data_IF_710956545200
#
_entry.id   IF_710956545200
#
_cell.length_a   1.000
_cell.length_b   1.000
_cell.length_c   1.000
_cell.angle_alpha   90.00
_cell.angle_beta   90.00
_cell.angle_gamma   90.00
#
_symmetry.space_group_name_H-M   'P 1'
#
loop_
_entity.id
_entity.type
_entity.pdbx_description
1 polymer ?
#
# COMPACT_ATOMS: atom_id res chain seq x y z
N UNK A 1 -25.37 -5.02 3.58
CA UNK A 1 -23.97 -5.43 3.55
C UNK A 1 -23.29 -7.28 3.81
N UNK A 2 -22.85 -7.60 3.21
CA UNK A 2 -22.19 -8.86 3.53
C UNK A 2 -20.53 -9.17 3.69
N UNK A 3 -20.65 -9.61 4.93
CA UNK A 3 -19.38 -9.67 5.84
C UNK A 3 -18.69 -11.24 4.67
N UNK A 4 -17.28 -11.23 4.37
CA UNK A 4 -16.49 -12.03 4.55
C UNK A 4 -15.57 -12.04 5.28
N UNK A 5 -15.55 -13.40 6.06
CA UNK A 5 -14.65 -13.94 6.81
C UNK A 5 -13.56 -14.33 6.04
N UNK A 6 -12.46 -14.16 6.99
CA UNK A 6 -11.52 -14.99 6.33
C UNK A 6 -11.05 -15.62 7.73
N UNK A 7 -9.94 -17.03 7.42
CA UNK A 7 -9.53 -17.61 8.19
C UNK A 7 -8.50 -17.20 8.93
N UNK A 8 -7.92 -17.79 10.10
CA UNK A 8 -7.13 -17.35 10.98
C UNK A 8 -5.72 -17.28 9.38
N UNK A 9 -4.65 -16.02 10.25
CA UNK A 9 -3.45 -16.17 9.37
C UNK A 9 -3.23 -16.45 7.90
N UNK A 10 -4.58 -15.87 7.26
CA UNK A 10 -4.93 -16.10 5.69
C UNK A 10 -4.28 -14.55 5.30
N UNK A 11 -2.99 -14.35 5.02
CA UNK A 11 -3.06 -12.94 4.37
C UNK A 11 -3.18 -13.03 2.88
N UNK A 12 -2.85 -14.25 2.37
CA UNK A 12 -3.59 -14.49 0.83
C UNK A 12 -4.69 -13.80 0.60
N UNK A 13 -5.90 -14.27 1.11
CA UNK A 13 -7.29 -13.86 0.99
C UNK A 13 -7.49 -12.51 1.37
N UNK A 14 -6.51 -11.51 1.64
CA UNK A 14 -6.60 -10.20 1.90
C UNK A 14 -5.89 -9.27 1.10
N UNK A 15 -6.50 -8.99 -0.01
CA UNK A 15 -5.72 -8.19 -0.82
C UNK A 15 -5.00 -6.72 -0.75
N UNK A 16 -5.65 -6.57 0.87
CA UNK A 16 -4.89 -5.49 0.93
C UNK A 16 -3.41 -5.48 1.71
N UNK A 17 -2.91 -6.58 1.78
CA UNK A 17 -1.77 -7.21 1.76
C UNK A 17 -0.61 -6.97 0.73
N UNK A 18 -0.94 -7.37 -0.50
CA UNK A 18 -0.31 -6.67 -1.76
C UNK A 18 -0.63 -4.93 -1.61
N UNK A 19 -1.58 -4.38 -1.60
CA UNK A 19 -1.32 -3.43 -1.67
C UNK A 19 -0.50 -2.34 -0.49
N UNK A 20 -0.65 -3.22 0.78
CA UNK A 20 0.84 -2.99 1.65
C UNK A 20 2.28 -2.97 0.83
N UNK A 21 2.25 -4.38 -0.14
CA UNK A 21 3.71 -4.46 -0.23
C UNK A 21 4.06 -3.34 -1.27
N UNK A 22 2.94 -3.32 -1.86
CA UNK A 22 3.42 -1.92 -3.23
C UNK A 22 3.58 -0.87 -2.92
N UNK A 23 3.06 -0.59 -1.83
CA UNK A 23 2.92 1.10 -1.29
C UNK A 23 4.62 0.75 -0.06
N UNK A 24 4.77 -0.47 0.58
CA UNK A 24 6.28 -0.34 0.71
C UNK A 24 7.40 -0.56 -0.49
N UNK A 25 7.24 -1.03 -1.19
CA UNK A 25 7.91 -0.93 -2.65
C UNK A 25 8.10 -0.05 -2.91
N UNK A 26 7.42 1.35 -3.07
CA UNK A 26 7.40 2.60 -3.45
C UNK A 26 8.11 3.66 -2.62
N UNK A 27 8.02 3.39 -0.95
CA UNK A 27 9.19 3.85 -0.32
C UNK A 27 10.72 3.57 -0.29
N UNK A 28 10.64 2.06 -0.51
CA UNK A 28 12.33 1.72 -0.50
C UNK A 28 12.46 2.71 -2.01
N UNK A 29 12.06 2.39 -3.09
CA UNK A 29 12.82 2.59 -4.41
C UNK A 29 12.90 4.44 -4.14
N UNK A 30 12.07 5.25 -3.41
CA UNK A 30 11.88 6.52 -2.73
C UNK A 30 12.97 6.72 -1.46
N UNK A 31 13.34 5.89 -1.33
CA UNK A 31 14.07 5.49 0.36
C UNK A 31 15.16 7.25 0.51
N UNK A 32 15.23 8.02 -0.24
CA UNK A 32 15.90 9.35 -0.20
C UNK A 32 15.01 10.36 0.05
N UNK A 33 14.06 10.44 -0.82
CA UNK A 33 12.93 11.71 -0.33
C UNK A 33 11.75 11.05 0.68
N UNK A 34 11.93 9.84 1.32
CA UNK A 34 11.31 9.20 2.10
C UNK A 34 11.50 9.51 3.57
N UNK A 35 13.65 9.00 3.41
CA UNK A 35 14.16 10.05 4.54
C UNK A 35 14.16 11.17 4.64
N UNK A 36 14.07 12.27 3.63
CA UNK A 36 14.21 13.32 4.09
C UNK A 36 12.73 14.12 4.89
N UNK A 37 11.56 13.48 4.25
CA UNK A 37 10.20 13.67 4.75
C UNK A 37 10.01 12.95 5.97
N UNK A 38 10.58 12.28 6.41
CA UNK A 38 10.64 10.98 8.04
C UNK A 38 11.57 12.02 8.82
N UNK A 39 12.23 12.66 8.03
CA UNK A 39 13.79 13.21 9.16
C UNK A 39 13.40 14.24 10.29
N UNK A 40 12.23 14.89 9.60
CA UNK A 40 11.56 16.28 10.74
C UNK A 40 12.23 17.48 9.99
N UNK A 41 13.24 17.68 8.91
CA UNK A 41 13.71 19.01 8.58
C UNK A 41 12.77 20.01 8.97
N UNK A 42 12.73 21.54 8.80
CA UNK A 42 11.55 22.53 8.42
C UNK A 42 11.57 22.17 6.84
N UNK A 43 9.96 21.88 6.64
CA UNK A 43 9.31 21.83 5.32
C UNK A 43 9.14 20.47 4.74
N UNK A 44 9.34 19.87 6.04
CA UNK A 44 8.78 17.82 5.35
C UNK A 44 7.39 17.79 5.88
N UNK A 45 7.18 17.29 5.23
CA UNK A 45 5.28 16.77 5.40
C UNK A 45 5.48 14.99 5.25
N UNK A 46 5.23 14.35 6.33
CA UNK A 46 5.41 12.73 6.17
C UNK A 46 4.46 12.17 5.46
N UNK A 47 3.31 13.17 5.72
CA UNK A 47 1.64 13.04 5.20
C UNK A 47 1.55 12.83 3.75
N UNK A 48 2.04 14.32 3.69
CA UNK A 48 2.05 14.16 1.77
C UNK A 48 2.81 13.15 0.63
N UNK A 49 3.46 12.74 1.42
CA UNK A 49 4.59 11.59 1.32
C UNK A 49 3.84 10.68 1.02
N UNK A 50 3.27 10.05 2.50
CA UNK A 50 2.64 8.58 2.19
C UNK A 50 1.74 8.55 1.41
N UNK A 51 0.89 9.88 1.40
CA UNK A 51 -0.30 10.32 0.44
C UNK A 51 0.01 9.89 -1.03
N UNK A 52 1.11 10.17 -1.90
CA UNK A 52 1.99 9.89 -2.70
C UNK A 52 1.96 8.41 -3.02
N UNK A 53 2.91 8.08 -1.99
CA UNK A 53 2.86 6.52 -1.97
C UNK A 53 1.38 5.37 -2.23
N UNK A 54 0.52 5.67 -1.57
CA UNK A 54 -0.77 5.09 -1.64
C UNK A 54 -1.01 5.70 -3.19
N UNK A 55 -1.10 6.37 -3.97
CA UNK A 55 -1.92 7.15 -4.88
C UNK A 55 -1.11 6.43 -6.19
N UNK A 56 0.37 6.30 -5.88
CA UNK A 56 1.29 6.22 -6.74
C UNK A 56 1.82 4.31 -7.15
N UNK A 57 1.24 3.76 -6.08
CA UNK A 57 1.17 2.27 -6.09
C UNK A 57 0.09 1.87 -5.86
N UNK A 58 -0.92 2.46 -5.54
CA UNK A 58 -2.51 1.59 -5.54
C UNK A 58 -3.35 2.15 -6.50
N UNK A 59 -3.04 1.85 -7.65
CA UNK A 59 -3.88 1.78 -9.25
C UNK A 59 -4.74 0.99 -9.17
N UNK A 60 -5.86 1.77 -9.97
CA UNK A 60 -6.97 0.52 -10.23
C UNK A 60 -6.62 -0.77 -11.27
N UNK A 61 -5.66 -0.71 -11.48
CA UNK A 61 -5.17 -1.94 -12.61
C UNK A 61 -4.84 -2.97 -11.75
N UNK A 62 -3.64 -2.65 -10.33
CA UNK A 62 -3.29 -3.18 -9.44
C UNK A 62 -4.14 -3.75 -8.96
N UNK A 63 -5.55 -2.79 -7.88
CA UNK A 63 -6.58 -3.61 -7.19
C UNK A 63 -7.19 -4.39 -7.68
N UNK A 64 -7.41 -4.32 -9.24
CA UNK A 64 -8.10 -5.41 -10.11
C UNK A 64 -7.29 -6.63 -9.58
N UNK A 65 -5.83 -6.97 -9.86
CA UNK A 65 -5.21 -7.53 -9.69
C UNK A 65 -4.69 -8.43 -8.59
N UNK A 66 -5.36 -7.39 -7.82
CA UNK A 66 -4.95 -7.99 -5.94
C UNK A 66 -6.27 -8.58 -5.22
N UNK A 67 -7.13 -7.88 -5.80
CA UNK A 67 -8.84 -8.86 -5.72
C UNK A 67 -9.03 -10.08 -6.33
N UNK A 68 -8.19 -10.63 -7.75
CA UNK A 68 -7.92 -12.14 -8.44
C UNK A 68 -7.32 -12.78 -8.04
N UNK A 69 -6.15 -12.16 -7.10
CA UNK A 69 -5.18 -13.31 -6.60
C UNK A 69 -5.66 -13.48 -5.15
N UNK A 70 -6.60 -12.77 -4.42
CA UNK A 70 -6.97 -12.94 -3.24
C UNK A 70 -8.53 -14.29 -3.12
N UNK A 71 -8.64 -13.96 -4.82
CA UNK A 71 -10.06 -15.12 -4.90
C UNK A 71 -11.20 -14.74 -5.24
N UNK A 72 -11.59 -13.07 -5.31
CA UNK A 72 -12.71 -12.46 -5.21
C UNK A 72 -13.55 -12.14 -6.38
N UNK A 73 -12.76 -12.40 -7.34
CA UNK A 73 -13.07 -12.13 -8.82
C UNK A 73 -12.52 -13.46 -10.26
#
# INVERSE_FOLDING_TARGET
MRLAYLPPYSPDYNPIEEGFSAMKAWIRANRDYTRGELGGEPGSDPYAMLWEAVYSALTPENAVGWYRDAGYI
#
